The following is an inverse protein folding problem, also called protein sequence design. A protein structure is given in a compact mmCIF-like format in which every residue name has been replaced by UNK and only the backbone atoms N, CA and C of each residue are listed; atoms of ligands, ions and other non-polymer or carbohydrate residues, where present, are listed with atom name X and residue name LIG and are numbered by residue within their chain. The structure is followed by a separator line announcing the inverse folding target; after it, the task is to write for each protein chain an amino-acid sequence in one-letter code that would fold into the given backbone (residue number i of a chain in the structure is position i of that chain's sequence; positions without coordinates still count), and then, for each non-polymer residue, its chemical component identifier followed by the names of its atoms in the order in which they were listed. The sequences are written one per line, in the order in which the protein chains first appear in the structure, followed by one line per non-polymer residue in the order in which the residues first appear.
data_IF_930274993497
#
_entry.id   IF_930274993497
#
_cell.length_a   1.000
_cell.length_b   1.000
_cell.length_c   1.000
_cell.angle_alpha   90.00
_cell.angle_beta   90.00
_cell.angle_gamma   90.00
#
_symmetry.space_group_name_H-M   'P 1'
#
loop_
_entity.id
_entity.type
_entity.pdbx_description
1 polymer ?
#
# COMPACT_ATOMS: atom_id res chain seq x y z
N UNK A 1 11.02 -50.54 -23.91
CA UNK A 1 9.50 -50.42 -22.95
C UNK A 1 9.91 -49.98 -21.31
N UNK A 2 10.02 -49.17 -21.39
CA UNK A 2 10.25 -48.94 -19.41
C UNK A 2 9.39 -50.14 -18.46
N UNK A 3 9.89 -50.79 -17.68
CA UNK A 3 9.87 -51.83 -17.23
C UNK A 3 8.41 -50.91 -15.94
N UNK A 4 7.77 -51.01 -15.57
CA UNK A 4 6.82 -50.35 -14.13
C UNK A 4 7.89 -50.41 -13.04
N UNK A 5 7.80 -49.61 -12.20
CA UNK A 5 8.57 -49.98 -10.78
C UNK A 5 7.79 -50.99 -9.50
N UNK A 6 8.92 -51.41 -9.74
CA UNK A 6 8.19 -52.57 -8.56
C UNK A 6 7.51 -52.57 -7.72
N UNK A 7 7.26 -51.56 -7.14
CA UNK A 7 6.15 -51.06 -5.65
C UNK A 7 5.24 -51.00 -6.54
N UNK A 8 4.74 -50.58 -7.79
CA UNK A 8 3.44 -50.47 -8.61
C UNK A 8 3.16 -51.75 -9.03
N UNK A 9 3.90 -52.68 -9.23
CA UNK A 9 3.50 -54.00 -10.25
C UNK A 9 3.00 -54.56 -8.41
N UNK A 10 3.20 -54.92 -7.06
CA UNK A 10 3.04 -55.46 -6.10
C UNK A 10 1.67 -55.24 -5.68
N UNK A 11 1.81 -53.15 -5.43
CA UNK A 11 0.34 -52.67 -5.45
C UNK A 11 -0.84 -53.20 -5.98
N UNK A 12 -0.60 -53.19 -7.14
CA UNK A 12 -1.63 -53.65 -8.41
C UNK A 12 -1.58 -55.65 -8.50
N UNK A 13 -1.09 -56.34 -7.43
CA UNK A 13 -0.93 -57.74 -7.59
C UNK A 13 -2.16 -57.93 -5.95
N UNK A 14 -1.94 -57.49 -5.10
CA UNK A 14 -2.91 -56.62 -4.00
C UNK A 14 -4.21 -56.69 -4.20
N UNK A 15 -4.44 -55.88 -5.40
CA UNK A 15 -5.54 -55.20 -5.73
C UNK A 15 -6.23 -56.07 -6.73
N UNK A 16 -5.78 -56.77 -7.38
CA UNK A 16 -6.55 -58.53 -7.54
C UNK A 16 -7.33 -59.01 -7.57
N UNK A 17 -8.77 -58.81 -7.31
CA UNK A 17 -10.12 -59.68 -6.76
C UNK A 17 -10.87 -58.63 -6.36
N UNK A 18 -10.28 -57.43 -5.39
CA UNK A 18 -10.72 -56.25 -5.01
C UNK A 18 -12.38 -55.62 -6.11
N UNK A 19 -13.22 -55.92 -5.33
CA UNK A 19 -14.40 -54.77 -5.77
C UNK A 19 -13.88 -53.29 -5.98
N UNK A 20 -15.09 -52.61 -7.13
CA UNK A 20 -14.15 -51.35 -7.13
C UNK A 20 -14.25 -50.45 -5.91
N UNK A 21 -15.45 -51.01 -5.11
CA UNK A 21 -15.76 -50.15 -3.64
C UNK A 21 -14.52 -50.75 -2.55
N UNK A 22 -14.32 -51.76 -2.82
CA UNK A 22 -13.00 -52.11 -2.00
C UNK A 22 -11.54 -51.80 -2.19
N UNK A 23 -11.42 -51.85 -3.87
CA UNK A 23 -10.21 -51.07 -3.81
C UNK A 23 -10.11 -49.17 -3.29
N UNK A 24 -11.52 -48.65 -3.60
CA UNK A 24 -11.05 -47.59 -2.81
C UNK A 24 -11.41 -47.09 -1.38
N UNK A 25 -11.67 -48.09 -0.84
CA UNK A 25 -11.72 -47.83 0.91
C UNK A 25 -10.01 -48.73 1.10
N UNK A 26 -9.56 -49.04 0.50
CA UNK A 26 -7.67 -49.36 0.39
C UNK A 26 -6.91 -48.51 0.38
N UNK A 27 -7.22 -47.38 -0.93
CA UNK A 27 -6.67 -46.57 -1.52
C UNK A 27 -6.71 -45.23 -0.18
N UNK A 28 -8.05 -44.91 0.21
CA UNK A 28 -8.58 -43.94 1.41
C UNK A 28 -7.58 -44.41 2.59
N UNK A 29 -7.45 -45.29 3.22
CA UNK A 29 -7.14 -45.85 4.17
C UNK A 29 -5.54 -46.08 4.22
N UNK A 30 -4.88 -46.19 3.03
CA UNK A 30 -3.59 -46.54 3.14
C UNK A 30 -2.66 -44.66 2.33
N UNK A 31 -3.75 -44.31 1.65
CA UNK A 31 -2.69 -42.95 1.00
C UNK A 31 -3.56 -41.91 1.69
N UNK A 32 -4.83 -41.70 2.43
CA UNK A 32 -5.35 -41.14 2.63
C UNK A 32 -4.90 -39.71 2.86
N UNK A 33 -3.63 -39.42 3.79
CA UNK A 33 -2.65 -38.32 3.85
C UNK A 33 -1.58 -37.84 2.69
N UNK A 34 -1.61 -39.06 1.63
CA UNK A 34 -0.71 -38.24 0.36
C UNK A 34 -1.72 -38.08 -0.16
N UNK A 35 -2.56 -38.64 -0.28
CA UNK A 35 -3.86 -37.20 -1.15
C UNK A 35 -4.54 -36.69 -0.74
N UNK A 36 -5.01 -36.12 0.22
CA UNK A 36 -5.04 -34.74 1.03
C UNK A 36 -3.57 -34.00 1.16
N UNK A 37 -2.13 -34.71 1.14
CA UNK A 37 -1.38 -33.57 1.24
C UNK A 37 -1.35 -33.05 -0.56
N UNK A 38 -1.34 -34.21 -1.67
CA UNK A 38 -1.56 -33.62 -2.97
C UNK A 38 -2.70 -32.69 -3.32
N UNK A 39 -3.39 -32.97 -2.82
CA UNK A 39 -5.11 -32.04 -2.95
C UNK A 39 -4.81 -30.83 -2.57
N UNK A 40 -3.93 -30.83 -1.18
CA UNK A 40 -3.51 -29.21 -0.97
C UNK A 40 -2.38 -28.44 -1.37
N UNK A 41 -1.52 -29.23 -2.19
CA UNK A 41 -0.33 -28.87 -2.82
C UNK A 41 -0.81 -28.30 -4.16
N UNK A 42 -1.96 -29.07 -4.80
CA UNK A 42 -2.48 -28.48 -6.22
C UNK A 42 -3.47 -27.45 -5.71
N UNK A 43 -4.19 -27.32 -5.07
CA UNK A 43 -5.42 -26.25 -4.57
C UNK A 43 -4.15 -24.66 -4.02
N UNK A 44 -3.41 -25.16 -3.13
CA UNK A 44 -2.30 -23.99 -3.38
C UNK A 44 -1.84 -23.37 -4.76
N UNK A 45 -1.23 -24.16 -5.09
CA UNK A 45 0.00 -23.78 -6.58
C UNK A 45 -1.29 -23.17 -7.27
N UNK A 46 -2.86 -23.60 -7.50
CA UNK A 46 -3.32 -23.19 -8.28
C UNK A 46 -3.69 -21.84 -7.66
N UNK A 47 -4.17 -21.51 -6.34
CA UNK A 47 -4.79 -20.43 -5.45
C UNK A 47 -3.28 -19.06 -6.11
N UNK A 48 -1.88 -19.69 -5.95
CA UNK A 48 -0.62 -18.87 -5.78
C UNK A 48 -0.76 -18.40 -7.20
N UNK A 49 -1.23 -19.08 -8.53
CA UNK A 49 -0.62 -19.14 -9.81
C UNK A 49 -1.98 -17.67 -10.01
N UNK A 50 -3.44 -17.86 -9.84
CA UNK A 50 -4.39 -17.03 -9.85
C UNK A 50 -3.69 -16.07 -9.33
N UNK A 51 -3.23 -15.78 -7.79
CA UNK A 51 -3.38 -14.63 -7.12
C UNK A 51 -2.05 -13.65 -7.90
N UNK A 52 -1.04 -14.62 -8.52
CA UNK A 52 0.11 -14.21 -9.19
C UNK A 52 -0.41 -13.39 -10.50
N UNK A 53 -1.19 -13.93 -11.43
CA UNK A 53 -1.61 -13.47 -12.46
C UNK A 53 -2.89 -12.00 -12.48
N UNK A 54 -3.60 -12.15 -11.62
CA UNK A 54 -4.78 -11.40 -11.14
C UNK A 54 -4.63 -10.31 -10.05
N UNK A 55 -3.74 -10.27 -9.19
CA UNK A 55 -3.40 -9.21 -8.35
C UNK A 55 -2.46 -8.44 -9.26
N UNK A 56 -2.68 -7.04 -9.41
CA UNK A 56 -1.87 -6.09 -10.07
C UNK A 56 -0.73 -5.88 -8.95
N UNK A 57 0.91 -6.24 -9.54
CA UNK A 57 1.83 -5.83 -8.65
C UNK A 57 2.23 -4.51 -8.64
N UNK A 58 1.91 -4.20 -9.46
CA UNK A 58 2.13 -1.88 -9.63
C UNK A 58 1.78 -1.18 -8.55
N UNK A 59 1.70 -0.40 -8.32
CA UNK A 59 1.31 0.83 -7.33
C UNK A 59 0.95 2.09 -8.52
N UNK A 60 0.23 2.54 -9.03
CA UNK A 60 0.03 3.67 -9.64
C UNK A 60 0.26 5.05 -8.64
N UNK A 61 -0.46 4.77 -7.44
CA UNK A 61 -0.63 5.88 -6.28
C UNK A 61 -0.29 5.57 -4.78
N UNK A 62 -0.30 5.66 -4.09
CA UNK A 62 -0.08 5.44 -2.30
C UNK A 62 -0.05 6.55 -1.42
N UNK A 63 -1.27 6.79 -1.01
CA UNK A 63 -1.68 8.13 -0.39
C UNK A 63 -1.86 7.46 1.58
N UNK A 64 -1.22 7.94 2.55
CA UNK A 64 -1.61 7.68 3.76
C UNK A 64 -2.17 8.71 4.30
N UNK A 65 -3.27 9.63 4.84
CA UNK A 65 -4.30 9.98 5.36
C UNK A 65 -4.10 9.78 7.14
N UNK A 66 -3.82 10.30 7.88
CA UNK A 66 -3.66 9.98 9.31
C UNK A 66 -4.71 11.08 9.98
N UNK A 67 -5.23 10.24 11.13
CA UNK A 67 -5.92 10.84 11.90
C UNK A 67 -7.60 11.40 11.18
N UNK A 68 -7.86 10.58 10.22
CA UNK A 68 -9.10 10.86 9.73
C UNK A 68 -9.99 10.11 9.93
N UNK A 69 -11.54 10.64 9.90
CA UNK A 69 -12.43 9.50 9.76
C UNK A 69 -13.32 9.59 8.54
N UNK A 70 -12.62 10.54 7.74
CA UNK A 70 -13.64 10.34 6.34
C UNK A 70 -13.42 9.15 5.77
N UNK A 71 -14.44 9.02 4.66
CA UNK A 71 -13.98 7.52 3.82
C UNK A 71 -13.13 8.12 2.86
N UNK A 72 -12.17 7.62 2.32
CA UNK A 72 -11.41 8.45 1.19
C UNK A 72 -11.32 7.36 0.21
N UNK A 73 -10.67 6.15 1.17
CA UNK A 73 -10.43 4.85 0.42
C UNK A 73 -11.38 4.24 -0.61
N UNK A 74 -10.62 3.22 -1.28
CA UNK A 74 -11.40 2.30 -1.80
C UNK A 74 -13.27 2.19 -2.05
N UNK A 75 -13.91 2.59 -3.66
CA UNK A 75 -15.32 2.28 -3.32
C UNK A 75 -15.59 3.86 -2.55
N UNK A 76 -15.24 4.99 -2.60
CA UNK A 76 -15.39 5.97 -2.04
C UNK A 76 -15.86 7.37 -3.16
N UNK A 77 -16.60 8.17 -2.90
CA UNK A 77 -16.18 9.58 -4.26
C UNK A 77 -15.17 9.70 -4.57
N UNK A 78 -14.69 10.37 -3.60
CA UNK A 78 -13.62 10.82 -3.34
C UNK A 78 -12.68 9.66 -4.12
N UNK A 79 -12.13 8.98 -3.77
CA UNK A 79 -11.22 7.78 -4.19
C UNK A 79 -11.64 7.32 -5.93
N UNK A 80 -12.82 7.30 -6.23
CA UNK A 80 -13.79 7.14 -7.47
C UNK A 80 -13.29 8.32 -8.69
N UNK A 81 -13.41 9.42 -7.71
CA UNK A 81 -13.17 10.66 -8.39
C UNK A 81 -11.67 11.03 -8.83
N UNK A 82 -10.82 10.63 -7.74
CA UNK A 82 -9.12 10.60 -7.93
C UNK A 82 -8.89 9.86 -9.41
N UNK A 83 -9.36 8.15 -8.87
CA UNK A 83 -9.16 7.85 -10.17
C UNK A 83 -9.55 7.95 -11.43
N UNK A 84 -10.69 8.39 -11.32
CA UNK A 84 -11.19 8.73 -12.90
C UNK A 84 -10.60 9.65 -13.40
N UNK A 85 -10.47 10.75 -12.89
CA UNK A 85 -9.16 11.95 -12.81
C UNK A 85 -8.14 11.87 -13.45
N UNK A 86 -7.01 10.63 -12.31
CA UNK A 86 -5.92 10.41 -13.28
C UNK A 86 -5.80 9.47 -13.92
N UNK A 87 -7.10 8.75 -14.37
CA UNK A 87 -7.20 8.42 -15.93
C UNK A 87 -6.55 6.70 -15.47
N UNK A 88 -6.38 6.32 -14.23
CA UNK A 88 -5.76 4.94 -14.13
C UNK A 88 -6.61 3.63 -14.50
N UNK A 89 -5.93 2.99 -14.72
CA UNK A 89 -6.14 1.36 -15.05
C UNK A 89 -6.36 0.73 -13.50
N UNK A 90 -7.03 -0.05 -12.73
CA UNK A 90 -6.89 -0.42 -11.61
C UNK A 90 -6.34 -2.06 -12.10
N UNK A 91 -7.16 -2.63 -13.75
CA UNK A 91 -5.87 -3.76 -13.64
C UNK A 91 -4.97 -3.71 -13.86
N UNK A 92 -4.33 -2.76 -14.35
CA UNK A 92 -2.55 -2.63 -14.76
C UNK A 92 -1.46 -2.52 -13.08
N UNK A 93 -2.55 -1.72 -12.18
CA UNK A 93 -2.23 -1.26 -10.73
C UNK A 93 -2.78 -0.71 -10.03
N UNK A 94 -2.18 -0.87 -8.75
CA UNK A 94 -3.52 -0.62 -7.26
C UNK A 94 -3.32 1.11 -7.10
N UNK A 95 -3.99 1.69 -6.63
CA UNK A 95 -4.60 2.78 -6.11
C UNK A 95 -4.90 3.13 -4.57
N UNK A 96 -3.92 3.08 -3.51
CA UNK A 96 -4.45 2.64 -1.99
C UNK A 96 -4.23 4.17 -1.36
N UNK A 97 -5.68 4.31 -0.80
CA UNK A 97 -5.81 5.68 -0.11
C UNK A 97 -5.97 5.13 1.68
N UNK A 98 -4.67 5.10 2.35
CA UNK A 98 -4.67 4.25 3.46
C UNK A 98 -5.47 5.76 4.88
N UNK A 99 -6.63 5.25 5.34
CA UNK A 99 -7.18 6.33 6.37
C UNK A 99 -6.93 5.31 7.20
N UNK A 100 -6.14 4.44 7.45
CA UNK A 100 -6.56 3.83 8.69
C UNK A 100 -5.13 4.17 9.59
N UNK A 101 -4.67 4.82 9.69
CA UNK A 101 -3.55 5.32 10.11
C UNK A 101 -3.76 6.55 11.60
N UNK A 102 -3.65 6.21 12.64
CA UNK A 102 -3.99 7.09 13.46
C UNK A 102 -2.62 7.04 14.76
N UNK A 103 -2.05 8.35 14.44
CA UNK A 103 -0.61 8.61 14.88
C UNK A 103 -0.56 10.21 15.48
N UNK A 104 0.46 10.71 16.24
CA UNK A 104 0.24 12.38 16.91
C UNK A 104 1.80 12.48 16.59
N UNK A 105 2.81 12.38 15.28
CA UNK A 105 4.33 12.60 15.72
C UNK A 105 4.86 13.40 16.39
N UNK A 106 3.91 15.01 16.26
CA UNK A 106 4.27 16.17 17.06
C UNK A 106 4.17 15.86 18.64
N UNK A 107 2.91 14.99 19.23
CA UNK A 107 2.97 14.45 20.34
C UNK A 107 4.26 13.77 21.08
N UNK A 108 5.24 13.38 20.11
CA UNK A 108 6.24 12.21 20.30
C UNK A 108 5.85 11.22 21.22
N UNK A 109 4.66 10.51 20.61
CA UNK A 109 4.25 9.08 20.76
C UNK A 109 5.02 8.30 20.63
N UNK A 110 6.10 8.04 21.71
CA UNK A 110 7.16 6.42 21.35
C UNK A 110 6.08 5.58 21.58
N UNK A 111 5.86 4.46 20.99
CA UNK A 111 5.52 3.08 21.00
C UNK A 111 4.03 3.22 21.07
N UNK A 112 3.29 3.98 19.86
CA UNK A 112 2.51 3.63 18.94
C UNK A 112 2.67 2.62 17.75
N UNK A 113 1.64 1.60 17.69
CA UNK A 113 1.75 0.80 16.83
C UNK A 113 1.69 1.46 14.85
N UNK A 114 0.71 2.33 15.02
CA UNK A 114 0.22 3.43 13.55
C UNK A 114 1.89 4.07 13.63
N UNK A 115 2.66 4.55 14.94
CA UNK A 115 3.79 5.65 14.29
C UNK A 115 4.72 4.75 13.68
N UNK A 116 4.99 3.61 14.44
CA UNK A 116 6.57 3.07 13.37
C UNK A 116 5.78 1.92 12.21
N UNK A 117 4.45 1.66 11.54
CA UNK A 117 4.38 1.67 10.84
C UNK A 117 4.21 3.19 9.88
N UNK A 118 4.02 4.28 9.66
CA UNK A 118 4.04 5.22 9.30
C UNK A 118 5.66 5.40 8.92
N UNK A 119 6.19 5.35 9.70
CA UNK A 119 8.24 4.81 9.73
C UNK A 119 8.90 4.26 9.04
N UNK A 120 7.91 2.66 8.78
CA UNK A 120 8.03 1.71 8.32
C UNK A 120 7.35 1.84 6.98
N UNK A 121 6.73 2.65 6.45
CA UNK A 121 6.33 2.98 4.75
C UNK A 121 6.96 3.85 4.55
N UNK A 122 7.06 5.14 4.97
CA UNK A 122 8.02 6.12 4.83
C UNK A 122 9.71 5.80 4.03
N UNK A 123 9.77 5.01 4.74
CA UNK A 123 11.39 4.56 4.71
C UNK A 123 11.52 3.75 3.66
N UNK A 124 10.50 2.60 3.54
CA UNK A 124 9.94 1.26 2.90
C UNK A 124 9.54 2.41 1.15
N UNK A 125 9.74 3.58 1.15
CA UNK A 125 9.02 3.96 -0.30
C UNK A 125 7.94 3.61 -0.62
N UNK A 126 7.32 3.13 0.31
CA UNK A 126 5.82 2.67 -0.21
C UNK A 126 5.09 3.34 -0.72
N UNK A 127 4.83 4.79 -0.19
CA UNK A 127 3.68 5.88 -0.02
C UNK A 127 4.38 6.87 -0.81
N UNK A 128 3.58 7.61 -1.51
CA UNK A 128 4.16 8.81 -2.29
C UNK A 128 3.74 10.01 -1.74
N UNK A 129 2.37 9.85 -0.64
CA UNK A 129 1.98 11.42 -0.16
C UNK A 129 2.04 10.61 1.44
N UNK A 130 2.01 11.33 2.70
CA UNK A 130 1.67 11.85 3.67
C UNK A 130 0.85 13.22 3.97
N UNK A 131 -0.47 13.00 4.05
CA UNK A 131 -1.66 13.61 4.89
C UNK A 131 -2.04 13.77 6.57
N UNK A 132 -1.82 14.95 6.75
CA UNK A 132 -1.77 15.08 8.77
C UNK A 132 -2.22 16.85 8.85
N UNK A 133 -2.32 16.71 10.28
CA UNK A 133 -2.34 18.06 10.86
C UNK A 133 -0.84 18.93 10.38
N UNK A 134 -0.97 20.45 10.27
CA UNK A 134 0.79 20.58 10.34
C UNK A 134 1.42 20.27 10.94
N UNK A 135 0.98 20.50 11.98
CA UNK A 135 2.52 20.59 13.43
C UNK A 135 3.05 18.81 13.35
N UNK A 136 1.95 17.61 12.80
CA UNK A 136 2.75 16.47 12.64
C UNK A 136 3.47 16.08 11.30
N UNK A 137 3.19 17.04 10.59
CA UNK A 137 3.68 16.89 9.08
C UNK A 137 5.25 17.66 9.28
N UNK A 138 5.12 18.84 10.17
CA UNK A 138 6.77 19.07 10.17
C UNK A 138 7.44 18.14 11.22
N UNK A 139 6.60 17.79 11.91
CA UNK A 139 7.58 16.66 12.84
C UNK A 139 7.88 15.80 12.53
N UNK A 140 7.78 15.37 11.35
CA UNK A 140 7.98 14.31 10.38
C UNK A 140 8.68 14.59 9.88
N UNK A 141 8.86 15.84 8.94
CA UNK A 141 9.83 16.59 8.13
C UNK A 141 10.83 17.22 8.55
N UNK A 142 11.10 17.37 9.79
CA UNK A 142 12.09 17.46 10.43
C UNK A 142 12.83 16.41 10.90
N UNK A 143 12.75 15.07 10.73
CA UNK A 143 13.50 13.94 10.56
C UNK A 143 14.28 13.79 8.99
N UNK A 144 13.72 14.55 8.14
CA UNK A 144 14.47 14.45 6.72
C UNK A 144 13.90 12.98 5.98
N UNK A 145 12.66 12.42 6.35
CA UNK A 145 11.81 11.58 5.37
C UNK A 145 10.44 12.29 4.69
N UNK A 146 10.64 13.53 4.42
CA UNK A 146 9.69 14.21 3.54
C UNK A 146 10.56 15.00 2.38
N UNK A 147 10.29 15.05 1.20
CA UNK A 147 10.88 15.97 0.22
C UNK A 147 11.24 17.10 0.32
N UNK A 148 12.29 17.61 0.34
CA UNK A 148 12.71 19.07 0.42
C UNK A 148 11.80 19.63 -1.41
N UNK A 149 10.61 19.81 -1.32
CA UNK A 149 9.95 20.87 -2.24
C UNK A 149 10.76 21.47 -3.16
N UNK A 150 11.78 22.29 -2.95
CA UNK A 150 12.47 23.08 -3.98
C UNK A 150 13.02 21.97 -4.89
N UNK A 151 13.20 20.95 -4.44
CA UNK A 151 13.86 19.68 -5.37
C UNK A 151 13.42 19.72 -6.75
N UNK A 152 11.94 19.96 -6.67
CA UNK A 152 10.86 19.66 -7.73
C UNK A 152 10.07 20.62 -8.30
N UNK A 153 10.93 20.81 -9.37
CA UNK A 153 10.53 22.02 -10.29
C UNK A 153 8.92 22.44 -10.39
N UNK A 154 8.51 21.40 -10.86
CA UNK A 154 7.25 21.20 -10.97
C UNK A 154 6.08 21.40 -9.59
N UNK A 155 6.52 21.27 -8.38
CA UNK A 155 5.46 21.15 -7.34
C UNK A 155 6.05 23.01 -6.74
N UNK A 156 7.51 22.89 -6.98
CA UNK A 156 7.90 24.14 -6.91
C UNK A 156 6.86 25.77 -7.32
N UNK A 157 6.94 25.40 -8.69
CA UNK A 157 6.64 26.48 -9.70
C UNK A 157 4.67 26.89 -9.59
N UNK A 158 3.82 25.71 -9.46
CA UNK A 158 2.44 25.37 -8.83
C UNK A 158 2.01 26.16 -7.77
N UNK A 159 2.98 25.19 -6.34
CA UNK A 159 2.52 25.13 -5.00
C UNK A 159 3.67 25.95 -4.27
N UNK A 160 4.65 26.86 -4.90
CA UNK A 160 4.98 27.25 -3.69
C UNK A 160 4.57 28.27 -3.03
N UNK A 161 3.92 28.79 -3.33
CA UNK A 161 2.42 30.27 -2.16
C UNK A 161 2.32 28.99 -0.88
N UNK A 162 1.96 28.13 -0.83
CA UNK A 162 1.11 27.40 -0.17
C UNK A 162 2.43 26.21 0.42
N UNK A 163 3.68 26.19 0.25
CA UNK A 163 4.39 25.50 1.11
C UNK A 163 4.41 26.29 2.63
N UNK A 164 4.80 24.68 3.38
CA UNK A 164 5.05 24.67 4.88
C UNK A 164 6.37 24.24 5.20
N UNK A 165 7.14 25.16 5.74
CA UNK A 165 8.66 24.79 5.77
C UNK A 165 8.70 24.44 7.59
N UNK A 166 9.75 23.01 7.22
CA UNK A 166 10.45 23.23 8.97
C UNK A 166 11.79 23.19 8.71
N UNK A 167 12.78 23.17 10.08
CA UNK A 167 14.26 23.33 10.16
C UNK A 167 14.84 21.91 10.51
N UNK A 168 15.13 20.50 9.60
CA UNK A 168 15.50 19.44 9.81
C UNK A 168 16.34 19.63 11.11
N UNK A 169 16.07 18.55 11.84
CA UNK A 169 17.21 17.70 13.09
C UNK A 169 18.51 17.35 12.41
N UNK A 170 19.02 17.23 11.28
CA UNK A 170 20.23 16.92 10.87
C UNK A 170 20.99 17.98 10.47
N UNK A 171 21.89 18.90 11.38
CA UNK A 171 21.97 20.12 10.71
C UNK A 171 23.19 19.74 9.41
N UNK A 172 23.74 18.41 9.28
CA UNK A 172 24.32 18.28 8.05
C UNK A 172 23.30 18.20 6.70
N UNK A 173 22.21 18.08 6.53
CA UNK A 173 20.91 18.35 5.75
C UNK A 173 20.89 19.59 5.03
N UNK A 174 20.54 20.74 5.79
CA UNK A 174 20.60 22.36 6.03
C UNK A 174 20.30 22.78 7.50
N UNK A 175 20.38 24.14 7.57
CA UNK A 175 20.46 24.80 8.84
C UNK A 175 19.22 25.48 8.55
N UNK A 176 18.43 25.91 7.28
CA UNK A 176 18.02 26.56 6.72
C UNK A 176 16.49 26.35 6.85
N UNK A 177 15.46 26.81 7.03
CA UNK A 177 13.74 25.88 7.05
C UNK A 177 13.66 25.51 4.92
N UNK A 178 13.01 24.22 5.06
CA UNK A 178 13.05 23.83 4.35
C UNK A 178 11.85 23.55 3.80
N UNK A 179 11.38 23.61 2.60
CA UNK A 179 9.52 23.11 2.56
C UNK A 179 9.72 21.88 2.10
N UNK A 180 8.22 21.29 3.01
CA UNK A 180 8.52 19.95 3.22
C UNK A 180 7.02 19.42 3.15
N UNK A 181 5.85 20.41 3.07
CA UNK A 181 4.32 20.13 2.61
C UNK A 181 3.56 21.30 2.08
N UNK A 182 2.50 21.02 1.59
CA UNK A 182 2.17 21.63 0.67
C UNK A 182 0.35 21.62 1.48
N UNK A 183 0.05 23.50 1.79
CA UNK A 183 -1.29 23.31 2.30
C UNK A 183 -2.21 23.26 1.87
N UNK A 184 -3.36 22.27 2.24
CA UNK A 184 -4.45 22.39 1.50
C UNK A 184 -5.81 22.99 2.02
N UNK A 185 -5.14 23.78 2.67
CA UNK A 185 -6.76 24.90 2.99
C UNK A 185 -7.24 25.59 1.80
N UNK A 186 -8.80 25.09 1.90
CA UNK A 186 -9.39 25.68 0.54
C UNK A 186 -9.73 24.32 -0.42
N UNK A 187 -9.08 22.95 0.11
CA UNK A 187 -9.49 22.03 -0.96
C UNK A 187 -10.79 21.25 -0.93
N UNK A 188 -11.30 20.52 -1.54
CA UNK A 188 -12.06 19.68 -1.20
C UNK A 188 -12.23 18.70 0.20
N UNK A 189 -10.98 18.26 0.11
CA UNK A 189 -10.75 17.36 1.34
C UNK A 189 -10.98 17.93 2.23
N UNK A 190 -10.63 19.17 2.54
CA UNK A 190 -11.02 20.08 3.82
C UNK A 190 -12.34 20.77 4.01
N UNK A 191 -12.81 21.06 2.93
CA UNK A 191 -14.51 21.63 2.79
C UNK A 191 -15.25 20.66 2.60
N UNK A 192 -15.72 19.81 1.24
CA UNK A 192 -16.67 19.23 1.24
C UNK A 192 -16.89 18.05 2.26
N UNK A 193 -15.60 17.20 2.03
CA UNK A 193 -15.20 16.07 2.60
C UNK A 193 -14.95 16.13 4.46
N UNK A 194 -14.59 17.50 4.06
CA UNK A 194 -14.41 17.35 6.13
C UNK A 194 -13.46 16.80 6.89
N UNK A 195 -12.75 15.81 6.02
CA UNK A 195 -11.47 14.56 6.36
C UNK A 195 -10.71 15.62 7.28
N UNK A 196 -10.27 16.57 7.26
CA UNK A 196 -9.42 17.78 8.31
C UNK A 196 -10.47 18.75 8.40
N UNK A 197 -10.78 19.15 9.50
CA UNK A 197 -11.57 20.82 10.15
C UNK A 197 -10.82 21.27 10.66
N UNK A 198 -9.67 21.19 11.21
CA UNK A 198 -8.72 22.32 11.52
C UNK A 198 -7.61 22.65 10.49
N UNK A 199 -7.57 22.07 9.13
CA UNK A 199 -6.49 22.01 7.99
C UNK A 199 -6.19 21.28 7.73
N UNK A 200 -5.26 20.48 6.66
CA UNK A 200 -4.36 19.63 6.53
C UNK A 200 -3.37 20.21 5.74
N UNK A 201 -1.90 19.58 6.18
CA UNK A 201 -0.82 19.43 4.92
C UNK A 201 -0.74 18.12 4.25
N UNK A 202 -0.18 18.41 3.29
CA UNK A 202 0.63 17.30 2.43
C UNK A 202 2.10 17.13 2.34
N UNK A 203 2.43 16.53 2.73
CA UNK A 203 4.21 15.38 2.75
C UNK A 203 4.18 14.96 1.71
N UNK A 204 5.28 15.36 0.70
CA UNK A 204 5.58 14.22 0.06
C UNK A 204 6.34 12.73 0.23
N UNK A 205 6.44 11.85 0.25
CA UNK A 205 7.60 11.05 0.79
C UNK A 205 8.91 11.24 0.20
N UNK A 206 10.18 11.71 0.58
CA UNK A 206 11.26 11.78 0.13
C UNK A 206 12.00 10.64 -1.24
N UNK A 207 11.34 9.83 -1.05
CA UNK A 207 11.92 8.41 -1.63
C UNK A 207 10.69 7.77 -2.53
N UNK A 208 10.19 9.05 -3.12
CA UNK A 208 8.77 8.58 -3.58
C UNK A 208 9.52 8.15 -5.57
N UNK A 209 8.91 7.18 -5.59
CA UNK A 209 9.14 6.86 -7.09
C UNK A 209 8.10 7.30 -8.40
N UNK A 210 7.42 8.26 -8.24
CA UNK A 210 6.25 8.62 -8.57
C UNK A 210 5.72 9.97 -8.10
N UNK A 211 6.66 10.75 -8.61
CA UNK A 211 6.76 11.89 -8.05
C UNK A 211 5.38 13.22 -9.66
N UNK A 212 5.06 12.24 -10.39
CA UNK A 212 4.45 12.99 -11.28
C UNK A 212 2.89 12.73 -10.79
N UNK A 213 2.75 11.43 -10.44
CA UNK A 213 1.45 11.19 -9.63
C UNK A 213 0.81 12.15 -8.39
N UNK A 214 1.82 12.65 -7.67
CA UNK A 214 1.59 13.53 -6.64
C UNK A 214 1.21 15.02 -7.86
N UNK A 215 1.79 15.19 -8.27
CA UNK A 215 1.55 16.11 -8.89
C UNK A 215 0.05 16.39 -9.38
N UNK A 216 -0.46 14.95 -10.05
CA UNK A 216 -1.83 14.97 -10.44
C UNK A 216 -2.85 14.96 -9.31
N UNK A 217 -2.52 14.18 -8.13
CA UNK A 217 -3.00 14.30 -7.22
C UNK A 217 -3.50 15.55 -6.43
N UNK A 218 -2.14 16.35 -6.51
CA UNK A 218 -2.66 17.90 -6.19
C UNK A 218 -3.69 18.70 -7.07
N UNK A 219 -3.41 18.70 -8.51
CA UNK A 219 -4.32 19.35 -9.45
C UNK A 219 -5.58 18.50 -9.39
N UNK A 220 -5.82 17.51 -8.92
CA UNK A 220 -7.31 16.34 -8.48
C UNK A 220 -8.22 17.59 -7.27
N UNK A 221 -7.11 17.85 -6.34
CA UNK A 221 -7.55 18.74 -4.82
C UNK A 221 -7.95 19.80 -5.26
N UNK A 222 -7.44 20.89 -6.03
CA UNK A 222 -7.15 21.91 -6.43
C UNK A 222 -8.36 22.34 -7.55
N UNK A 223 -8.93 21.34 -8.08
CA UNK A 223 -9.61 21.83 -8.89
C UNK A 223 -10.97 22.82 -8.58
#
# INVERSE_FOLDING_TARGET
MRTLPQWYRDEREKLKGYGPRDRLKYIWQYYRLWIIGIGFAVCFSAYALWNYFTVPGDIHFYGIFSNTYARLGQGSAFYNGFVGYAGFDLKQGVVELDCANYCKPSGRATGNTYYEKLISMLDGKVDDIWVAEAEDVIAIGETGRLMDLNTNDALKEKYSARFVYCTPLDENYSDQPVPIGIDLSGTALVGEYSAYPNGAVLGVNAYTQRPDQVIVFLDYLFQ
#
